data_IF_002346220742
#
_entry.id   IF_002346220742
#
_cell.length_a   1.000
_cell.length_b   1.000
_cell.length_c   1.000
_cell.angle_alpha   90.00
_cell.angle_beta   90.00
_cell.angle_gamma   90.00
#
_symmetry.space_group_name_H-M   'P 1'
#
loop_
_entity.id
_entity.type
_entity.pdbx_description
1 polymer ?
#
# COMPACT_ATOMS: atom_id res chain seq x y z
N UNK A 1 -22.85 8.51 21.50
CA UNK A 1 -22.61 8.44 19.98
C UNK A 1 -21.73 7.35 19.49
N UNK A 2 -21.94 6.32 19.02
CA UNK A 2 -21.46 5.12 18.05
C UNK A 2 -20.91 5.29 16.66
N UNK A 3 -20.00 6.47 16.65
CA UNK A 3 -19.27 6.87 15.27
C UNK A 3 -18.71 5.73 14.94
N UNK A 4 -19.13 4.93 13.72
CA UNK A 4 -18.41 4.24 12.94
C UNK A 4 -16.69 5.13 12.58
N UNK A 5 -15.77 4.30 13.02
CA UNK A 5 -14.05 5.03 12.39
C UNK A 5 -14.30 5.43 10.94
N UNK A 6 -14.31 6.45 11.02
CA UNK A 6 -13.94 7.11 9.36
C UNK A 6 -13.16 6.09 8.57
N UNK A 7 -13.66 5.43 7.12
CA UNK A 7 -13.18 4.41 6.10
C UNK A 7 -11.53 5.31 5.68
N UNK A 8 -10.24 4.41 6.19
CA UNK A 8 -9.11 4.71 5.42
C UNK A 8 -8.60 5.33 6.35
N UNK A 9 -8.73 5.90 7.82
CA UNK A 9 -8.11 7.21 8.85
C UNK A 9 -6.79 5.93 9.23
N UNK A 10 -6.27 5.59 9.22
CA UNK A 10 -4.78 5.52 8.85
C UNK A 10 -4.40 5.74 7.66
N UNK A 11 -4.64 5.33 6.74
CA UNK A 11 -4.17 5.95 5.39
C UNK A 11 -3.66 7.74 5.84
N UNK A 12 -4.67 8.09 5.57
CA UNK A 12 -5.46 9.84 5.87
C UNK A 12 -4.05 9.88 7.07
N UNK A 13 -3.79 9.63 7.96
CA UNK A 13 -3.38 9.67 9.05
C UNK A 13 -1.71 9.70 8.76
N UNK A 14 -1.15 8.31 7.92
CA UNK A 14 0.66 7.97 7.58
C UNK A 14 0.43 9.59 6.86
N UNK A 15 -0.49 10.13 5.78
CA UNK A 15 -0.32 10.65 4.96
C UNK A 15 0.23 12.31 5.74
N UNK A 16 -1.57 12.49 6.51
CA UNK A 16 -1.10 13.59 6.88
C UNK A 16 0.46 14.07 8.26
N UNK A 17 0.80 12.85 8.85
CA UNK A 17 1.88 12.51 9.81
C UNK A 17 3.19 13.17 8.79
N UNK A 18 3.37 12.06 8.03
CA UNK A 18 4.71 12.67 6.72
C UNK A 18 4.54 13.67 6.82
N UNK A 19 3.58 14.54 5.99
CA UNK A 19 3.86 15.78 5.57
C UNK A 19 4.20 16.51 7.17
N UNK A 20 3.52 16.51 7.86
CA UNK A 20 3.98 17.17 9.44
C UNK A 20 5.88 16.99 9.54
N UNK A 21 5.71 15.80 9.24
CA UNK A 21 7.11 15.73 10.00
C UNK A 21 8.34 16.22 8.18
N UNK A 22 7.36 15.88 7.30
CA UNK A 22 8.65 16.58 6.26
C UNK A 22 8.48 18.25 6.03
N UNK A 23 7.60 18.88 6.39
CA UNK A 23 7.78 20.04 7.11
C UNK A 23 8.94 20.59 8.10
N UNK A 24 8.67 19.99 9.22
CA UNK A 24 9.38 20.07 10.09
C UNK A 24 10.85 19.78 10.21
N UNK A 25 11.02 19.06 8.76
CA UNK A 25 12.41 18.84 8.40
C UNK A 25 12.90 19.42 7.10
N UNK A 26 12.06 20.37 6.91
CA UNK A 26 12.29 21.14 5.47
C UNK A 26 12.87 20.16 4.41
N UNK A 27 12.17 19.35 4.28
CA UNK A 27 12.18 18.69 3.14
C UNK A 27 10.97 19.39 2.19
N UNK A 28 9.79 19.59 2.40
CA UNK A 28 8.83 20.23 1.83
C UNK A 28 8.35 21.79 2.20
N UNK A 29 7.64 22.91 1.36
CA UNK A 29 7.28 23.71 1.57
C UNK A 29 5.67 23.54 1.99
N UNK A 30 5.51 24.32 2.63
CA UNK A 30 3.87 25.01 3.40
C UNK A 30 3.25 24.90 1.87
N UNK A 31 2.10 24.03 2.61
CA UNK A 31 0.82 24.15 1.30
C UNK A 31 0.17 25.36 1.94
N UNK A 32 0.36 26.53 0.86
CA UNK A 32 -0.58 27.58 1.51
C UNK A 32 -2.23 27.26 0.63
N UNK A 33 -2.47 27.01 0.12
CA UNK A 33 -4.05 26.45 -0.79
C UNK A 33 -4.83 25.58 -0.14
N UNK A 34 -5.45 25.75 0.70
CA UNK A 34 -6.64 25.16 1.83
C UNK A 34 -6.93 23.61 1.05
N UNK A 35 -7.40 24.16 -0.57
CA UNK A 35 -8.22 22.86 -1.37
C UNK A 35 -7.04 21.86 -2.12
N UNK A 36 -5.78 22.74 -2.66
CA UNK A 36 -4.88 21.90 -2.79
C UNK A 36 -4.42 20.64 -1.43
N UNK A 37 -4.77 21.05 -0.45
CA UNK A 37 -4.08 20.58 0.69
C UNK A 37 -4.93 19.13 0.88
N UNK A 38 -6.12 19.53 1.15
CA UNK A 38 -7.45 18.62 1.12
C UNK A 38 -7.54 18.22 0.36
N UNK A 39 -7.40 18.04 -1.00
CA UNK A 39 -7.44 17.54 -2.56
C UNK A 39 -6.32 16.51 -2.27
N UNK A 40 -5.21 16.33 -1.65
CA UNK A 40 -4.29 15.67 -1.50
C UNK A 40 -4.60 14.39 -0.20
N UNK A 41 -5.47 14.99 0.84
CA UNK A 41 -5.67 13.76 2.00
C UNK A 41 -6.75 13.25 1.29
N UNK A 42 -7.80 13.62 0.54
CA UNK A 42 -8.91 12.80 0.43
C UNK A 42 -8.94 12.81 -1.40
N UNK A 43 -7.81 12.36 -1.77
CA UNK A 43 -7.73 11.38 -3.14
C UNK A 43 -7.94 10.13 -2.74
N UNK A 44 -9.43 10.04 -3.33
CA UNK A 44 -9.82 8.39 -3.08
C UNK A 44 -9.29 7.01 -3.50
N UNK A 45 -8.48 7.36 -4.83
CA UNK A 45 -7.54 6.12 -4.76
C UNK A 45 -6.74 5.54 -3.95
N UNK A 46 -6.11 6.15 -3.35
CA UNK A 46 -5.56 5.91 -2.11
C UNK A 46 -5.64 5.59 -0.71
N UNK A 47 -7.32 6.73 -0.36
CA UNK A 47 -7.82 6.55 0.63
C UNK A 47 -7.92 5.33 1.48
N UNK A 48 -8.01 3.95 0.94
CA UNK A 48 -8.19 3.09 1.76
C UNK A 48 -7.23 2.02 1.77
N UNK A 49 -6.55 1.44 0.64
CA UNK A 49 -5.48 0.79 0.47
C UNK A 49 -4.52 0.78 -0.66
N UNK A 50 -4.37 2.01 -1.61
CA UNK A 50 -3.80 2.60 -2.35
C UNK A 50 -2.13 2.24 -1.65
N UNK A 51 -1.26 3.04 -2.13
CA UNK A 51 -0.34 3.24 -1.99
C UNK A 51 -0.29 4.56 -1.15
N UNK A 52 0.64 4.53 0.07
CA UNK A 52 0.63 5.55 0.79
C UNK A 52 1.34 6.83 0.32
N UNK A 53 1.07 7.40 -0.65
CA UNK A 53 1.56 8.94 -1.27
C UNK A 53 1.79 9.74 -0.38
N UNK A 54 3.47 10.25 -0.60
CA UNK A 54 3.64 11.20 -0.01
C UNK A 54 3.50 12.98 -0.27
N UNK A 55 3.13 14.08 0.30
CA UNK A 55 2.84 15.04 -0.02
C UNK A 55 3.93 15.57 -1.34
N UNK A 56 5.60 15.07 -1.00
CA UNK A 56 6.47 15.52 -1.58
C UNK A 56 6.27 14.38 -3.32
N UNK A 57 5.83 13.32 -2.93
CA UNK A 57 5.39 13.04 -4.52
C UNK A 57 4.48 13.25 -5.17
N UNK A 58 3.47 14.29 -5.07
CA UNK A 58 2.49 14.78 -5.82
C UNK A 58 2.00 16.16 -5.70
N UNK A 59 3.55 16.81 -5.09
CA UNK A 59 3.26 18.24 -5.13
C UNK A 59 3.27 19.12 -6.29
N UNK A 60 3.91 18.59 -6.73
CA UNK A 60 4.06 19.42 -8.46
C UNK A 60 2.64 19.02 -9.45
N UNK A 61 2.55 17.87 -9.51
CA UNK A 61 1.10 17.50 -9.58
C UNK A 61 -0.12 17.98 -9.32
N UNK A 62 -0.36 17.91 -8.45
CA UNK A 62 -1.57 18.66 -7.88
C UNK A 62 -1.85 20.19 -8.06
N UNK A 63 -1.07 21.10 -8.43
CA UNK A 63 -0.53 22.49 -9.24
C UNK A 63 -0.61 22.69 -10.82
N UNK A 64 0.29 21.79 -11.24
CA UNK A 64 1.08 21.60 -12.27
C UNK A 64 0.58 20.12 -13.42
N UNK A 65 -0.68 19.33 -13.07
CA UNK A 65 -0.64 18.02 -13.52
C UNK A 65 -1.17 17.97 -14.83
N UNK A 66 -0.52 16.83 -16.07
CA UNK A 66 -1.15 17.07 -16.91
C UNK A 66 -1.82 16.06 -17.74
N UNK A 67 -3.19 15.97 -17.84
CA UNK A 67 -4.15 14.81 -18.67
C UNK A 67 -4.18 14.64 -19.94
N UNK A 68 -3.38 14.27 -20.12
CA UNK A 68 -3.41 13.47 -21.69
C UNK A 68 -4.08 11.82 -22.50
N UNK A 69 -4.61 11.79 -23.32
CA UNK A 69 -4.90 10.72 -23.91
C UNK A 69 -4.09 9.47 -23.30
N UNK A 70 -2.80 9.37 -23.28
CA UNK A 70 -1.39 8.39 -23.15
C UNK A 70 -1.82 8.09 -22.22
N UNK A 71 -1.37 9.05 -21.01
CA UNK A 71 -1.75 8.69 -19.30
C UNK A 71 -3.17 8.15 -19.28
N UNK A 72 -4.26 8.26 -19.57
CA UNK A 72 -5.59 7.83 -19.56
C UNK A 72 -5.78 6.61 -20.25
N UNK A 73 -4.71 6.24 -21.14
CA UNK A 73 -5.09 4.78 -21.88
C UNK A 73 -4.18 3.82 -20.71
N UNK A 74 -2.76 4.68 -20.68
CA UNK A 74 -2.03 3.67 -19.68
C UNK A 74 -3.00 3.05 -18.60
N UNK A 75 -3.44 4.16 -17.60
CA UNK A 75 -3.99 4.40 -16.91
C UNK A 75 -5.25 3.44 -16.31
N UNK A 76 -6.01 3.13 -17.18
CA UNK A 76 -7.44 2.40 -17.95
C UNK A 76 -6.70 1.66 -18.06
N UNK A 77 -5.61 0.78 -19.12
CA UNK A 77 -4.89 -0.50 -18.62
C UNK A 77 -4.92 -0.92 -17.86
N UNK A 78 -4.27 -0.21 -16.73
CA UNK A 78 -3.53 -0.31 -15.37
C UNK A 78 -4.67 -1.17 -14.61
N UNK A 79 -5.53 -0.29 -14.71
CA UNK A 79 -6.65 -0.26 -13.89
C UNK A 79 -7.45 -1.91 -14.20
N UNK A 80 -7.50 -2.32 -15.44
CA UNK A 80 -7.87 -3.18 -16.15
C UNK A 80 -7.63 -4.33 -15.51
N UNK A 81 -5.90 -4.33 -15.39
CA UNK A 81 -4.69 -5.56 -15.08
C UNK A 81 -5.05 -5.63 -13.56
N UNK A 82 -5.38 -4.65 -12.63
CA UNK A 82 -6.04 -4.64 -11.00
C UNK A 82 -7.69 -5.68 -10.94
N UNK A 83 -8.24 -4.98 -11.80
CA UNK A 83 -9.60 -5.88 -11.90
C UNK A 83 -9.30 -7.33 -12.51
N UNK A 84 -8.74 -7.66 -13.19
CA UNK A 84 -8.57 -8.96 -13.49
C UNK A 84 -7.90 -9.76 -12.56
N UNK A 85 -6.45 -9.26 -11.78
CA UNK A 85 -6.40 -9.74 -10.67
C UNK A 85 -7.26 -10.44 -9.44
N UNK A 86 -7.93 -9.17 -9.29
CA UNK A 86 -9.02 -9.32 -8.06
C UNK A 86 -10.28 -10.10 -8.52
N UNK A 87 -10.68 -9.92 -9.63
CA UNK A 87 -12.12 -11.09 -9.88
C UNK A 87 -11.50 -12.66 -10.45
N UNK A 88 -10.45 -12.76 -11.08
CA UNK A 88 -10.35 -13.61 -11.71
C UNK A 88 -8.96 -14.88 -10.85
N UNK A 89 -8.53 -13.86 -9.75
CA UNK A 89 -6.97 -14.82 -8.99
C UNK A 89 -7.82 -14.64 -7.85
N UNK A 90 -7.84 -13.32 -7.01
CA UNK A 90 -7.83 -13.09 -5.80
C UNK A 90 -9.64 -13.99 -5.39
N UNK A 91 -10.39 -13.75 -6.11
CA UNK A 91 -11.80 -14.40 -5.51
C UNK A 91 -12.19 -15.81 -5.42
N UNK A 92 -11.45 -16.27 -6.75
CA UNK A 92 -11.18 -17.96 -6.46
C UNK A 92 -10.42 -18.38 -5.73
N UNK A 93 -9.36 -18.18 -5.26
CA UNK A 93 -8.33 -18.61 -3.93
C UNK A 93 -9.02 -18.37 -2.93
N UNK A 94 -9.89 -17.10 -2.95
CA UNK A 94 -10.68 -16.84 -1.68
C UNK A 94 -11.93 -17.60 -1.40
N UNK A 95 -12.66 -18.34 -2.64
CA UNK A 95 -13.65 -19.53 -2.69
C UNK A 95 -12.99 -20.77 -2.33
N UNK A 96 -11.77 -20.77 -2.92
CA UNK A 96 -10.59 -22.30 -2.69
C UNK A 96 -10.65 -22.45 -0.85
N UNK A 97 -10.14 -20.81 -0.28
CA UNK A 97 -9.78 -20.86 1.29
C UNK A 97 -11.18 -21.19 2.16
N UNK A 98 -12.01 -20.17 1.69
CA UNK A 98 -13.54 -20.61 2.37
C UNK A 98 -14.37 -21.95 2.54
N UNK A 99 -13.76 -22.84 1.51
CA UNK A 99 -14.51 -23.59 1.49
C UNK A 99 -13.77 -24.68 1.94
N UNK A 100 -12.00 -24.94 2.06
CA UNK A 100 -11.53 -25.24 3.09
C UNK A 100 -11.64 -25.08 4.37
N UNK A 101 -11.63 -23.99 4.98
CA UNK A 101 -11.63 -23.69 6.22
C UNK A 101 -12.83 -23.53 6.70
N UNK A 102 -14.22 -24.24 6.07
CA UNK A 102 -15.40 -24.44 6.56
C UNK A 102 -15.41 -25.92 7.01
N UNK A 103 -14.42 -26.81 6.77
CA UNK A 103 -14.52 -27.99 6.74
C UNK A 103 -14.22 -28.12 8.59
N UNK A 104 -14.95 -29.05 9.02
CA UNK A 104 -14.98 -29.56 10.66
C UNK A 104 -13.62 -29.75 10.70
N UNK A 105 -12.78 -29.46 11.90
CA UNK A 105 -11.34 -30.09 12.36
C UNK A 105 -11.44 -31.36 12.48
N UNK A 106 -10.36 -31.51 12.01
CA UNK A 106 -10.08 -33.67 12.21
C UNK A 106 -9.98 -33.98 10.57
N UNK A 107 -11.46 -33.01 10.05
CA UNK A 107 -11.45 -34.46 8.81
C UNK A 107 -10.96 -33.67 7.49
N UNK A 108 -9.78 -32.54 7.40
CA UNK A 108 -8.86 -32.53 6.68
C UNK A 108 -7.55 -33.03 6.31
N UNK A 109 -7.44 -33.03 5.39
CA UNK A 109 -5.81 -33.78 5.22
C UNK A 109 -4.97 -32.67 5.40
N UNK A 110 -3.82 -33.43 5.43
CA UNK A 110 -2.46 -32.84 5.49
C UNK A 110 -2.28 -31.96 3.90
N UNK A 111 -2.45 -32.85 2.72
CA UNK A 111 -2.53 -32.34 1.59
C UNK A 111 -3.77 -30.99 1.25
N UNK A 112 -4.75 -31.31 1.97
CA UNK A 112 -5.95 -30.06 2.03
C UNK A 112 -5.75 -28.97 2.80
N UNK A 113 -4.88 -29.26 3.40
CA UNK A 113 -4.56 -28.20 4.69
C UNK A 113 -3.69 -27.50 3.85
N UNK A 114 -2.46 -27.61 3.25
CA UNK A 114 -1.64 -26.95 2.28
C UNK A 114 -1.88 -26.40 1.14
N UNK A 115 -3.16 -27.06 1.07
CA UNK A 115 -3.35 -26.06 -0.59
C UNK A 115 -4.73 -25.15 0.08
N UNK A 116 -5.32 -25.41 1.31
CA UNK A 116 -5.49 -24.20 1.52
C UNK A 116 -4.47 -22.82 1.95
N UNK A 117 -4.03 -23.05 2.58
CA UNK A 117 -2.49 -22.11 2.77
C UNK A 117 -2.01 -21.17 1.75
N UNK A 118 -1.87 -22.27 0.89
CA UNK A 118 -0.94 -21.67 -0.44
C UNK A 118 -2.23 -20.38 -1.09
N UNK A 119 -3.56 -21.17 -0.92
CA UNK A 119 -4.60 -20.56 -1.64
C UNK A 119 -5.28 -19.36 -0.87
N UNK A 120 -4.81 -19.06 0.32
CA UNK A 120 -5.14 -18.21 1.51
C UNK A 120 -3.93 -17.23 1.26
N UNK A 121 -3.15 -17.42 0.87
CA UNK A 121 -1.58 -16.61 0.81
C UNK A 121 -1.71 -15.84 -0.80
N UNK A 122 -1.85 -16.87 -1.89
CA UNK A 122 -2.47 -15.95 -3.13
C UNK A 122 -3.37 -14.94 -3.19
N UNK A 123 -4.54 -15.40 -2.25
CA UNK A 123 -5.74 -14.22 -2.21
C UNK A 123 -5.29 -13.06 -1.79
N UNK A 124 -4.34 -13.41 -0.17
CA UNK A 124 -4.05 -12.28 0.01
C UNK A 124 -2.79 -11.14 -0.62
N UNK A 125 -2.35 -12.09 -1.62
CA UNK A 125 -1.28 -10.92 -2.52
C UNK A 125 -1.83 -10.63 -3.75
N UNK A 126 -3.12 -11.32 -3.95
CA UNK A 126 -4.06 -10.70 -5.39
C UNK A 126 -4.52 -9.93 -4.85
N UNK A 127 -5.25 -9.88 -3.81
CA UNK A 127 -6.70 -9.18 -3.51
C UNK A 127 -5.74 -7.59 -2.96
N UNK A 128 -4.65 -7.52 -2.36
CA UNK A 128 -3.74 -6.46 -2.16
C UNK A 128 -3.16 -5.47 -3.19
N UNK A 129 -2.51 -6.62 -4.23
CA UNK A 129 -1.71 -5.81 -5.28
C UNK A 129 -2.50 -5.43 -6.13
N UNK A 130 -4.23 -6.32 -6.60
CA UNK A 130 -5.23 -5.45 -7.37
C UNK A 130 -5.39 -4.28 -6.84
N UNK A 131 -5.87 -4.34 -5.64
CA UNK A 131 -6.08 -2.76 -5.47
C UNK A 131 -5.15 -1.73 -5.60
N UNK A 132 -3.92 -2.06 -5.23
CA UNK A 132 -2.65 -1.28 -5.53
C UNK A 132 -2.81 -0.79 -7.07
N UNK A 133 -3.06 -1.69 -7.62
CA UNK A 133 -3.25 -1.84 -9.32
C UNK A 133 -3.85 -0.59 -9.90
N UNK A 134 -5.21 -0.74 -9.16
CA UNK A 134 -6.39 -0.42 -9.60
C UNK A 134 -6.23 1.52 -9.25
N UNK A 135 -5.82 1.78 -7.80
CA UNK A 135 -5.68 2.83 -7.22
C UNK A 135 -4.41 3.58 -8.38
N UNK A 136 -3.11 2.70 -8.46
CA UNK A 136 -2.07 3.60 -9.33
C UNK A 136 -2.85 4.17 -10.85
N UNK A 137 -3.71 3.16 -11.35
CA UNK A 137 -3.99 3.21 -13.00
C UNK A 137 -5.46 4.35 -12.67
N UNK A 138 -5.95 4.57 -11.50
CA UNK A 138 -6.90 5.89 -11.19
C UNK A 138 -5.90 7.14 -11.25
N UNK A 139 -5.22 6.59 -10.48
CA UNK A 139 -4.23 8.02 -10.41
C UNK A 139 -3.48 8.38 -11.66
N UNK A 140 -3.18 7.82 -12.13
CA UNK A 140 -2.54 7.77 -13.70
C UNK A 140 -3.38 8.25 -14.79
N UNK A 141 -4.92 8.02 -14.43
CA UNK A 141 -6.18 8.68 -15.66
C UNK A 141 -6.15 9.99 -14.89
N UNK A 142 -6.15 10.36 -13.96
CA UNK A 142 -6.19 11.67 -13.37
C UNK A 142 -4.77 12.57 -13.57
N UNK A 143 -3.96 12.15 -14.13
CA UNK A 143 -2.46 12.81 -14.11
C UNK A 143 -1.64 12.96 -12.78
N UNK A 144 -1.80 12.03 -12.17
CA UNK A 144 -1.10 11.82 -10.62
C UNK A 144 -0.03 10.33 -11.32
N UNK A 145 1.40 10.47 -10.25
CA UNK A 145 2.08 9.31 -10.45
C UNK A 145 2.16 8.79 -9.01
N UNK A 146 1.69 7.82 -8.81
CA UNK A 146 1.81 6.82 -7.82
C UNK A 146 2.73 6.15 -7.90
N UNK A 147 3.50 5.53 -6.50
CA UNK A 147 4.77 4.73 -6.73
C UNK A 147 4.33 3.26 -6.52
N UNK A 148 5.06 2.66 -7.43
CA UNK A 148 5.01 0.89 -7.39
C UNK A 148 4.48 0.37 -5.72
N UNK A 149 3.62 -0.19 -4.85
CA UNK A 149 3.44 -0.85 -4.37
C UNK A 149 3.93 -2.03 -4.14
N UNK A 150 4.01 -3.08 -4.71
CA UNK A 150 3.93 -4.22 -5.23
C UNK A 150 5.11 -4.65 -5.90
N UNK A 151 6.39 -5.42 -5.71
CA UNK A 151 7.15 -5.85 -6.61
C UNK A 151 7.36 -7.55 -6.52
N UNK A 152 6.61 -8.15 -6.87
CA UNK A 152 7.01 -9.96 -7.30
C UNK A 152 7.56 -10.44 -5.73
N UNK A 153 6.72 -10.29 -4.68
CA UNK A 153 7.30 -10.17 -2.90
C UNK A 153 7.12 -11.92 -3.07
N UNK A 154 6.31 -12.63 -3.62
CA UNK A 154 6.26 -14.08 -3.04
C UNK A 154 7.97 -14.80 -3.95
N UNK A 155 8.59 -14.19 -5.19
CA UNK A 155 9.64 -14.61 -5.37
C UNK A 155 11.06 -14.17 -4.88
N UNK A 156 10.72 -13.21 -3.52
CA UNK A 156 12.03 -13.01 -2.45
C UNK A 156 12.84 -13.96 -1.66
N UNK A 157 13.98 -13.80 -1.45
CA UNK A 157 14.96 -14.92 -0.96
C UNK A 157 15.37 -14.90 0.29
N UNK A 158 14.68 -13.48 0.88
CA UNK A 158 14.72 -13.14 2.58
C UNK A 158 13.96 -12.46 2.77
N UNK A 159 13.67 -12.66 3.86
CA UNK A 159 12.71 -11.68 4.91
C UNK A 159 12.59 -10.03 4.80
N UNK A 160 14.08 -9.67 4.58
CA UNK A 160 14.41 -8.41 4.23
C UNK A 160 14.03 -8.02 2.61
N UNK A 161 14.26 -8.68 1.88
CA UNK A 161 14.31 -9.05 0.14
C UNK A 161 12.13 -8.44 0.32
N UNK A 162 11.56 -9.39 0.80
CA UNK A 162 10.43 -9.64 1.23
C UNK A 162 9.46 -7.89 1.06
N UNK A 163 10.14 -7.71 2.19
CA UNK A 163 9.36 -6.57 2.85
C UNK A 163 9.75 -5.37 2.05
N UNK A 164 10.84 -5.44 0.78
CA UNK A 164 11.37 -4.18 -0.19
C UNK A 164 10.35 -4.43 -1.28
N UNK A 165 9.66 -5.50 -1.33
CA UNK A 165 9.12 -5.84 -2.40
C UNK A 165 7.40 -5.80 -1.84
N UNK A 166 6.99 -6.18 -0.96
CA UNK A 166 5.54 -5.98 -0.44
C UNK A 166 5.25 -5.15 0.16
N UNK A 167 4.28 -3.97 0.17
CA UNK A 167 3.51 -2.94 0.46
C UNK A 167 4.93 -1.83 0.75
N UNK A 168 5.64 -1.69 -0.31
CA UNK A 168 6.80 -0.85 -0.64
C UNK A 168 6.43 0.43 0.17
N UNK A 169 5.33 1.24 -0.19
CA UNK A 169 4.64 2.76 0.61
C UNK A 169 4.79 2.45 1.42
N UNK A 170 4.35 1.27 2.64
CA UNK A 170 4.14 1.49 3.96
C UNK A 170 5.66 1.04 4.46
N UNK A 171 6.05 0.46 4.03
CA UNK A 171 7.74 -0.40 4.49
C UNK A 171 8.23 1.45 4.55
N UNK A 172 8.63 1.90 3.28
CA UNK A 172 9.17 3.00 2.79
C UNK A 172 8.99 3.55 3.96
N UNK A 173 7.83 4.41 4.49
CA UNK A 173 7.27 5.30 5.52
C UNK A 173 7.47 4.52 6.69
N UNK A 174 7.44 3.48 7.54
CA UNK A 174 7.82 3.07 8.40
C UNK A 174 9.34 3.17 8.73
N UNK A 175 10.36 2.32 7.36
CA UNK A 175 11.86 3.07 7.59
C UNK A 175 12.24 4.73 7.63
N UNK A 176 11.52 5.51 7.27
CA UNK A 176 11.72 6.90 6.84
C UNK A 176 11.43 7.86 8.30
N UNK A 177 10.47 7.37 8.42
CA UNK A 177 10.08 8.23 10.16
C UNK A 177 9.90 7.58 11.14
N UNK A 178 10.08 6.42 11.31
CA UNK A 178 10.26 5.64 12.37
C UNK A 178 11.84 5.32 12.76
N UNK A 179 12.22 4.30 11.89
CA UNK A 179 13.10 3.31 12.01
C UNK A 179 14.67 4.48 12.19
N UNK A 180 14.54 5.00 11.40
CA UNK A 180 15.88 6.02 11.07
C UNK A 180 16.06 7.26 11.83
N UNK A 181 14.63 7.53 12.20
CA UNK A 181 14.66 8.50 13.09
C UNK A 181 14.97 7.83 14.50
N UNK A 182 14.54 6.57 15.07
CA UNK A 182 14.91 5.83 15.91
C UNK A 182 16.81 5.66 15.88
N UNK A 183 17.38 6.50 15.01
CA UNK A 183 18.99 5.96 14.86
C UNK A 183 19.00 4.76 13.77
N UNK A 184 18.30 3.90 13.22
CA UNK A 184 18.45 2.64 12.37
C UNK A 184 19.74 2.07 12.70
N UNK A 185 20.29 1.62 12.31
CA UNK A 185 21.24 0.56 12.42
C UNK A 185 22.69 0.83 12.96
N UNK A 186 22.67 2.63 13.05
CA UNK A 186 24.30 3.07 13.95
C UNK A 186 24.75 3.19 15.55
N UNK A 187 23.68 3.08 16.49
CA UNK A 187 23.69 3.18 17.49
C UNK A 187 23.98 1.27 17.62
N UNK A 188 24.59 0.36 17.51
CA UNK A 188 25.05 -0.65 17.98
C UNK A 188 23.67 -1.97 17.88
N UNK A 189 23.95 -3.23 18.39
CA UNK A 189 22.91 -4.08 17.73
C UNK A 189 21.99 -4.22 18.56
N UNK A 190 21.92 -3.87 20.01
CA UNK A 190 20.87 -3.50 21.14
C UNK A 190 19.66 -2.66 20.72
N UNK A 191 20.32 -1.63 20.48
CA UNK A 191 19.14 -0.67 19.83
C UNK A 191 18.67 -0.96 18.37
N UNK A 192 19.20 -1.93 17.51
CA UNK A 192 19.27 -1.99 16.43
C UNK A 192 17.42 -3.20 16.36
N UNK A 193 17.65 -4.11 17.59
CA UNK A 193 17.10 -5.15 17.71
C UNK A 193 15.55 -4.38 18.62
N UNK A 194 16.14 -3.52 19.22
CA UNK A 194 14.90 -2.46 19.79
C UNK A 194 14.37 -1.42 18.31
N UNK A 195 14.76 -1.04 17.49
CA UNK A 195 14.58 -0.48 16.27
C UNK A 195 13.12 -0.87 15.41
N UNK A 196 13.69 -2.74 15.39
CA UNK A 196 13.28 -3.47 14.70
C UNK A 196 11.63 -3.37 15.39
N UNK A 197 11.98 -4.09 16.69
CA UNK A 197 10.93 -4.23 17.06
C UNK A 197 9.44 -3.32 17.78
N UNK A 198 10.18 -1.94 17.33
CA UNK A 198 9.06 -1.06 17.36
C UNK A 198 8.12 -1.39 15.37
N UNK A 199 8.97 -1.40 15.04
CA UNK A 199 9.00 -1.19 13.19
C UNK A 199 7.67 -2.59 12.89
#
# INVERSE_FOLDING_TARGET
LDLPLPIGISFFTFQTMSYSIDLYRREVKVEKNFFSFMTYVSMFPQLIAGPIVRFSTVNEELHNRVIDFRGFYQGSFRFLQGLIKKVLLANQMGALWNMIQGQPYGTISVLTAWLGAVAFTLQLYFDFSAYSDMAIGMGQMMGFHYLENFNYPLCAKSVTEFWRRWHISLSTWFRDYVYISLGGNRKGIIKQIRNIAIV
#
